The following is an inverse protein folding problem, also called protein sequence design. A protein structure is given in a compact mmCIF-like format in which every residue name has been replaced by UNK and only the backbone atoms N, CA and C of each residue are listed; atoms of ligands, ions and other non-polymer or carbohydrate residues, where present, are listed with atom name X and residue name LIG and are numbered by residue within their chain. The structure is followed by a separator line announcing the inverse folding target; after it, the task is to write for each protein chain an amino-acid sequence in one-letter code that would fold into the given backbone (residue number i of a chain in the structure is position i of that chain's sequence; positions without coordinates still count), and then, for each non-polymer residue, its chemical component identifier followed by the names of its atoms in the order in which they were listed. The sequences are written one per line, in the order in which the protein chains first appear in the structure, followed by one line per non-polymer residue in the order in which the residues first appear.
data_IF_983759964361
#
_entry.id   IF_983759964361
#
_cell.length_a   1.000
_cell.length_b   1.000
_cell.length_c   1.000
_cell.angle_alpha   90.00
_cell.angle_beta   90.00
_cell.angle_gamma   90.00
#
_symmetry.space_group_name_H-M   'P 1'
#
loop_
_entity.id
_entity.type
_entity.pdbx_description
1 polymer ?
#
# COMPACT_ATOMS: atom_id res chain seq x y z
N UNK A 1 -1.70 -15.02 23.23
CA UNK A 1 -2.37 -15.22 22.69
C UNK A 1 -2.44 -16.14 21.48
N UNK A 2 -3.67 -17.35 21.40
CA UNK A 2 -3.55 -18.29 21.03
C UNK A 2 -2.93 -18.73 19.15
N UNK A 3 -2.57 -19.59 18.93
CA UNK A 3 -2.63 -19.16 17.46
C UNK A 3 -3.66 -19.32 16.46
N UNK A 4 -4.71 -20.13 16.98
CA UNK A 4 -5.72 -19.78 16.08
C UNK A 4 -6.31 -18.55 16.15
N UNK A 5 -6.59 -17.91 17.27
CA UNK A 5 -7.33 -16.42 17.09
C UNK A 5 -6.09 -15.25 16.44
N UNK A 6 -4.62 -14.96 16.81
CA UNK A 6 -4.15 -14.53 15.47
C UNK A 6 -4.24 -14.60 14.19
N UNK A 7 -4.45 -16.05 13.47
CA UNK A 7 -4.53 -16.30 12.06
C UNK A 7 -5.62 -15.43 12.09
N UNK A 8 -7.11 -15.80 13.15
CA UNK A 8 -8.63 -14.94 12.62
C UNK A 8 -8.29 -13.86 12.58
N UNK A 9 -7.49 -13.19 13.24
CA UNK A 9 -7.49 -11.49 13.33
C UNK A 9 -6.59 -10.97 12.08
N UNK A 10 -5.24 -11.97 11.66
CA UNK A 10 -4.82 -11.35 10.76
C UNK A 10 -5.57 -11.26 9.30
N UNK A 11 -6.59 -12.34 9.41
CA UNK A 11 -8.13 -12.67 8.35
C UNK A 11 -8.38 -11.39 8.41
N UNK A 12 -8.99 -11.40 9.19
CA UNK A 12 -10.01 -10.15 9.39
C UNK A 12 -9.22 -8.23 9.38
N UNK A 13 -8.17 -8.17 9.50
CA UNK A 13 -6.93 -6.93 9.41
C UNK A 13 -7.18 -6.93 7.79
N UNK A 14 -6.70 -8.05 6.94
CA UNK A 14 -6.82 -8.40 5.55
C UNK A 14 -7.49 -7.98 4.60
N UNK A 15 -8.55 -8.43 5.07
CA UNK A 15 -10.20 -8.12 4.41
C UNK A 15 -10.29 -6.52 4.94
N UNK A 16 -10.02 -5.74 5.66
CA UNK A 16 -10.57 -4.74 5.96
C UNK A 16 -9.33 -3.73 5.25
N UNK A 17 -8.17 -4.12 5.30
CA UNK A 17 -7.59 -3.51 4.06
C UNK A 17 -7.37 -3.67 2.76
N UNK A 18 -8.32 -5.01 2.30
CA UNK A 18 -8.74 -4.81 0.90
C UNK A 18 -9.64 -3.90 0.69
N UNK A 19 -10.84 -3.65 1.77
CA UNK A 19 -12.10 -3.26 1.20
C UNK A 19 -11.55 -1.26 1.22
N UNK A 20 -10.67 -0.66 2.40
CA UNK A 20 -10.05 0.51 2.28
C UNK A 20 -9.54 0.49 1.49
N UNK A 21 -8.47 -0.02 0.36
CA UNK A 21 -8.14 -0.03 -0.91
C UNK A 21 -9.14 0.47 -1.77
N UNK A 22 -10.59 -0.29 -1.89
CA UNK A 22 -11.39 -0.26 -2.47
C UNK A 22 -11.88 1.41 -2.86
N UNK A 23 -12.07 1.38 -1.22
CA UNK A 23 -13.00 2.57 -0.96
C UNK A 23 -12.53 3.91 -1.12
N UNK A 24 -10.55 3.61 -1.15
CA UNK A 24 -10.24 4.85 -1.11
C UNK A 24 -9.62 4.66 -2.74
N UNK A 25 -10.22 3.98 -3.62
CA UNK A 25 -9.47 4.07 -5.53
C UNK A 25 -9.86 4.80 -6.25
N UNK A 26 -11.14 5.87 -6.23
CA UNK A 26 -11.48 6.77 -6.60
C UNK A 26 -10.75 8.10 -6.81
N UNK A 27 -10.27 8.22 -4.84
CA UNK A 27 -9.23 9.01 -4.71
C UNK A 27 -8.33 9.28 -4.93
N UNK A 28 -7.51 7.56 -4.78
CA UNK A 28 -5.92 8.10 -5.10
C UNK A 28 -5.32 7.18 -6.36
N UNK A 29 -6.34 6.96 -6.91
CA UNK A 29 -5.89 6.43 -8.52
C UNK A 29 -4.51 7.32 -9.32
N UNK A 30 -4.91 8.39 -8.94
CA UNK A 30 -3.66 9.70 -9.89
C UNK A 30 -2.16 9.28 -9.35
N UNK A 31 -2.15 8.76 -8.05
CA UNK A 31 -1.33 7.80 -7.45
C UNK A 31 -0.71 6.48 -8.63
N UNK A 32 -1.24 5.73 -8.42
CA UNK A 32 -1.19 4.75 -9.66
C UNK A 32 -1.21 5.16 -10.87
N UNK A 33 -1.39 5.90 -11.49
CA UNK A 33 -1.30 6.31 -12.66
C UNK A 33 0.14 6.81 -12.70
N UNK A 34 0.62 7.79 -11.95
CA UNK A 34 1.86 8.43 -12.00
C UNK A 34 2.55 7.29 -11.66
N UNK A 35 2.91 6.45 -10.86
CA UNK A 35 3.63 5.12 -10.59
C UNK A 35 3.79 4.48 -11.94
N UNK A 36 2.49 4.20 -12.69
CA UNK A 36 2.74 2.98 -13.95
C UNK A 36 3.52 3.97 -14.74
N UNK A 37 3.37 5.22 -15.01
CA UNK A 37 4.01 5.98 -15.91
C UNK A 37 5.19 6.19 -15.76
N UNK A 38 5.77 6.83 -14.51
CA UNK A 38 7.47 6.31 -14.24
C UNK A 38 7.79 5.29 -14.25
N UNK A 39 7.21 4.38 -13.99
CA UNK A 39 7.81 2.72 -14.57
C UNK A 39 8.05 2.79 -16.24
N UNK A 40 7.11 3.37 -17.01
CA UNK A 40 6.93 3.01 -18.22
C UNK A 40 8.30 4.22 -18.77
N UNK A 41 8.49 5.21 -18.14
CA UNK A 41 9.32 6.50 -18.84
C UNK A 41 10.86 6.48 -17.88
N UNK A 42 10.82 5.26 -17.06
CA UNK A 42 12.02 5.14 -16.36
C UNK A 42 12.17 6.68 -15.33
N UNK A 43 11.22 7.66 -15.05
CA UNK A 43 11.46 8.20 -14.23
C UNK A 43 12.21 8.02 -12.69
N UNK A 44 13.16 8.98 -12.60
CA UNK A 44 14.14 8.45 -11.63
C UNK A 44 13.41 9.30 -10.24
N UNK A 45 13.48 10.58 -10.70
CA UNK A 45 12.86 11.14 -9.70
C UNK A 45 11.59 10.96 -9.06
N UNK A 46 10.69 10.78 -9.61
CA UNK A 46 9.16 10.10 -8.94
C UNK A 46 9.46 8.96 -7.83
N UNK A 47 10.27 7.92 -8.33
CA UNK A 47 10.96 7.42 -7.13
C UNK A 47 10.90 7.44 -6.01
N UNK A 48 12.05 8.72 -6.21
CA UNK A 48 12.61 9.25 -4.91
C UNK A 48 11.70 10.07 -3.98
N UNK A 49 10.31 10.24 -4.83
CA UNK A 49 9.65 10.69 -3.41
C UNK A 49 8.28 9.79 -3.11
N UNK A 50 8.43 8.82 -3.62
CA UNK A 50 7.75 7.45 -3.27
C UNK A 50 7.91 7.68 -1.92
N UNK A 51 6.74 6.92 -1.28
CA UNK A 51 6.59 6.78 0.56
C UNK A 51 7.69 5.50 1.10
N UNK A 52 8.61 5.74 1.54
CA UNK A 52 9.65 4.61 1.60
C UNK A 52 9.06 3.66 2.71
N UNK A 53 7.54 3.55 2.64
CA UNK A 53 7.10 2.39 3.56
C UNK A 53 7.56 1.18 3.64
N UNK A 54 7.33 0.31 4.81
CA UNK A 54 8.08 -0.93 4.46
C UNK A 54 7.70 -1.87 3.15
N UNK A 55 7.98 -2.20 2.05
CA UNK A 55 8.22 -3.05 1.62
C UNK A 55 8.56 -4.57 0.84
N UNK A 56 8.03 -5.44 1.25
CA UNK A 56 9.09 -6.68 0.31
C UNK A 56 8.94 -6.81 -0.71
N UNK A 57 9.82 -7.42 -1.54
CA UNK A 57 10.20 -7.82 -2.80
C UNK A 57 9.06 -7.52 -3.93
N UNK A 58 8.07 -7.43 -3.50
CA UNK A 58 6.78 -7.20 -4.28
C UNK A 58 5.41 -7.39 -3.62
N UNK A 59 5.29 -7.54 -2.64
CA UNK A 59 4.24 -7.33 -1.73
C UNK A 59 3.09 -6.71 -1.73
N UNK A 60 3.68 -5.38 -1.15
CA UNK A 60 2.73 -4.33 -1.44
C UNK A 60 3.71 -2.85 -1.18
N UNK A 61 3.27 -1.87 -2.56
CA UNK A 61 4.32 -1.04 -2.71
C UNK A 61 3.36 0.03 -2.37
N UNK A 62 3.83 1.53 -1.62
CA UNK A 62 2.70 2.43 -0.93
C UNK A 62 3.29 3.20 -2.36
N UNK A 63 2.29 3.93 -2.81
CA UNK A 63 2.27 5.10 -4.58
C UNK A 63 2.16 6.43 -3.93
N UNK A 64 1.78 6.69 -2.79
CA UNK A 64 1.59 7.88 -2.20
C UNK A 64 2.93 8.46 -2.17
N UNK A 65 2.80 9.71 -1.90
CA UNK A 65 4.08 10.84 -1.50
C UNK A 65 4.49 10.63 0.16
N UNK A 66 6.02 10.53 -0.10
CA UNK A 66 7.00 10.22 1.52
C UNK A 66 6.35 10.97 2.63
N UNK A 67 5.87 12.19 3.06
CA UNK A 67 5.44 12.81 4.14
C UNK A 67 3.65 12.40 3.96
N UNK A 68 3.09 11.63 3.39
CA UNK A 68 1.25 11.54 3.48
C UNK A 68 1.61 10.88 5.15
N UNK A 69 1.96 10.00 5.62
CA UNK A 69 1.64 9.85 7.11
C UNK A 69 1.85 10.72 8.11
N UNK A 70 2.15 12.18 7.70
CA UNK A 70 2.10 13.58 8.45
C UNK A 70 0.73 14.05 8.19
N UNK A 71 -0.24 13.57 7.20
CA UNK A 71 -1.53 13.96 6.63
C UNK A 71 -2.54 13.10 7.58
N UNK A 72 -2.08 12.01 7.90
CA UNK A 72 -2.99 10.59 8.31
C UNK A 72 -3.52 9.60 7.42
N UNK A 73 -2.75 9.98 6.20
CA UNK A 73 -3.59 9.17 5.12
C UNK A 73 -2.73 7.76 5.49
N UNK A 74 -3.51 6.70 4.82
CA UNK A 74 -2.81 5.54 4.76
C UNK A 74 -2.03 4.91 4.09
N UNK A 75 -1.21 4.13 4.08
CA UNK A 75 -0.70 3.86 2.90
C UNK A 75 -1.22 2.93 2.28
N UNK A 76 -0.82 3.18 0.31
CA UNK A 76 -1.98 2.90 -0.55
C UNK A 76 -1.07 2.10 -1.68
N UNK A 77 -1.96 0.96 -2.30
CA UNK A 77 -1.13 0.26 -3.18
C UNK A 77 -1.74 -1.02 -3.78
N UNK A 78 -0.89 -1.58 -4.54
CA UNK A 78 -1.51 -3.07 -4.80
C UNK A 78 -0.80 -4.21 -4.16
N UNK A 79 -1.46 -5.43 -3.88
CA UNK A 79 -0.41 -6.14 -3.39
C UNK A 79 -0.06 -7.14 -4.90
N UNK A 80 0.51 -8.19 -4.92
CA UNK A 80 1.23 -8.98 -6.32
C UNK A 80 0.15 -9.54 -7.29
N UNK A 81 -0.87 -9.75 -6.53
CA UNK A 81 -1.57 -10.43 -7.65
C UNK A 81 -2.90 -9.10 -8.31
N UNK A 82 -2.62 -8.10 -7.76
CA UNK A 82 -2.85 -6.63 -8.66
C UNK A 82 -4.19 -6.19 -7.58
N UNK A 83 -4.80 -6.85 -6.37
CA UNK A 83 -5.77 -5.86 -5.64
C UNK A 83 -5.18 -4.75 -4.83
N UNK A 84 -5.89 -4.03 -5.15
CA UNK A 84 -6.14 -2.39 -4.11
C UNK A 84 -6.19 -3.38 -2.77
N UNK A 85 -5.12 -2.31 -1.85
CA UNK A 85 -5.30 -2.64 -0.59
C UNK A 85 -4.32 -0.83 0.14
N UNK A 86 -5.20 -0.72 1.21
CA UNK A 86 -4.87 0.19 2.09
C UNK A 86 -4.49 0.06 3.49
N UNK A 87 -3.26 0.39 3.99
CA UNK A 87 -2.75 -0.27 5.79
C UNK A 87 -1.84 1.04 6.19
N UNK A 88 -2.37 0.34 7.75
CA UNK A 88 -1.68 1.67 8.38
C UNK A 88 -0.29 1.32 9.20
N UNK A 89 0.56 1.56 9.12
CA UNK A 89 2.12 1.37 9.77
C UNK A 89 2.71 0.86 8.96
N UNK A 90 4.10 0.03 9.57
CA UNK A 90 4.66 -0.59 8.79
C UNK A 90 3.94 -1.66 8.06
N UNK A 91 4.06 -2.57 6.64
CA UNK A 91 3.80 -3.72 6.27
C UNK A 91 4.26 -4.80 7.38
N UNK A 92 3.86 -6.24 8.27
CA UNK A 92 4.78 -6.89 8.71
C UNK A 92 5.66 -6.96 7.75
N UNK A 93 6.77 -7.31 8.52
CA UNK A 93 7.87 -8.65 7.71
C UNK A 93 7.47 -9.89 7.56
N UNK A 94 7.60 -10.03 6.33
CA UNK A 94 7.00 -11.79 6.00
C UNK A 94 7.32 -12.80 6.84
#
# INVERSE_FOLDING_TARGET
MSEPEVRRLAGEIEQEEIRLGQELSTRLQPFQERYERAVTDFDVEVFTRICPGKHGRWGRICLMDADHEMAGEPHWGRTADGRLIAWVGSAPDD
#
